data_IF_719183155125
#
_entry.id   IF_719183155125
#
_cell.length_a   1.000
_cell.length_b   1.000
_cell.length_c   1.000
_cell.angle_alpha   90.00
_cell.angle_beta   90.00
_cell.angle_gamma   90.00
#
_symmetry.space_group_name_H-M   'P 1'
#
loop_
_entity.id
_entity.type
_entity.pdbx_description
1 polymer ?
#
# COMPACT_ATOMS: atom_id res chain seq x y z
N UNK A 1 -5.42 26.21 -1.82
CA UNK A 1 -3.83 26.48 -2.01
C UNK A 1 -3.18 25.65 -0.61
N UNK A 2 -2.96 26.40 0.14
CA UNK A 2 -2.45 25.80 2.01
C UNK A 2 -3.23 24.70 2.37
N UNK A 3 -4.47 24.27 2.47
CA UNK A 3 -4.98 22.99 2.53
C UNK A 3 -4.65 22.20 2.20
N UNK A 4 -4.24 22.19 0.89
CA UNK A 4 -4.01 20.57 -0.18
C UNK A 4 -2.50 20.59 0.48
N UNK A 5 -1.72 21.53 0.38
CA UNK A 5 0.01 21.41 1.53
C UNK A 5 0.34 20.74 2.45
N UNK A 6 -1.34 21.11 3.29
CA UNK A 6 -1.52 20.46 4.48
C UNK A 6 -1.97 18.64 4.48
N UNK A 7 -2.79 18.42 3.79
CA UNK A 7 -2.99 17.15 3.18
C UNK A 7 -2.11 16.60 2.95
N UNK A 8 -0.77 16.84 2.10
CA UNK A 8 0.08 16.29 0.94
C UNK A 8 1.14 15.99 2.76
N UNK A 9 1.49 16.53 3.44
CA UNK A 9 2.12 16.64 4.34
C UNK A 9 1.92 15.18 5.77
N UNK A 10 0.02 15.37 5.83
CA UNK A 10 -0.56 14.63 6.86
C UNK A 10 -0.67 13.46 6.11
N UNK A 11 -0.70 13.01 4.56
CA UNK A 11 -0.62 12.01 4.31
C UNK A 11 0.43 11.40 3.81
N UNK A 12 1.97 12.04 3.62
CA UNK A 12 3.16 11.74 3.40
C UNK A 12 3.67 11.18 4.78
N UNK A 13 3.42 11.69 6.22
CA UNK A 13 3.47 11.70 7.09
C UNK A 13 2.70 10.03 8.06
N UNK A 14 1.61 9.99 7.45
CA UNK A 14 1.18 8.70 8.09
C UNK A 14 1.72 7.14 6.96
N UNK A 15 2.42 7.82 5.87
CA UNK A 15 2.62 6.71 4.97
C UNK A 15 3.66 6.14 5.73
N UNK A 16 4.71 7.37 6.06
CA UNK A 16 5.90 6.64 6.96
C UNK A 16 5.64 5.98 7.89
N UNK A 17 5.01 6.32 8.90
CA UNK A 17 4.63 5.76 9.80
C UNK A 17 4.07 4.41 9.79
N UNK A 18 3.15 4.34 9.02
CA UNK A 18 2.76 3.16 8.09
C UNK A 18 3.57 1.72 7.75
N UNK A 19 4.65 2.74 7.09
CA UNK A 19 5.84 1.88 6.82
C UNK A 19 6.52 1.18 7.56
N UNK A 20 6.68 1.64 8.98
CA UNK A 20 7.57 1.43 10.28
C UNK A 20 6.51 0.60 10.94
N UNK A 21 4.88 0.57 10.79
CA UNK A 21 4.35 0.24 11.68
C UNK A 21 3.95 -1.61 11.16
N UNK A 22 4.01 -1.72 9.99
CA UNK A 22 3.62 -2.91 9.32
C UNK A 22 4.78 -3.90 9.44
N UNK A 23 5.60 -3.36 9.66
CA UNK A 23 7.05 -4.49 10.43
C UNK A 23 6.67 -5.85 10.79
N UNK A 24 6.05 -5.40 12.36
CA UNK A 24 5.37 -6.41 12.95
C UNK A 24 4.07 -7.61 12.16
N UNK A 25 3.48 -6.77 11.65
CA UNK A 25 2.50 -7.04 11.09
C UNK A 25 2.89 -8.01 9.63
N UNK A 26 3.64 -7.74 9.12
CA UNK A 26 4.16 -8.95 8.07
C UNK A 26 4.95 -9.75 8.52
N UNK A 27 5.73 -9.46 9.27
CA UNK A 27 6.18 -10.90 10.28
C UNK A 27 5.09 -11.86 10.84
N UNK A 28 4.09 -11.27 11.67
CA UNK A 28 2.96 -12.36 11.57
C UNK A 28 2.49 -12.89 10.86
N UNK A 29 2.24 -12.04 9.54
CA UNK A 29 1.42 -12.62 8.79
C UNK A 29 1.33 -12.99 7.46
N UNK A 30 2.72 -13.01 7.06
CA UNK A 30 3.30 -13.81 6.26
C UNK A 30 3.15 -15.24 6.39
N UNK A 31 3.19 -15.68 5.06
CA UNK A 31 3.48 -17.51 4.73
C UNK A 31 5.47 -17.79 5.67
N UNK A 32 5.11 -19.05 6.37
CA UNK A 32 6.04 -19.92 7.10
C UNK A 32 6.99 -19.66 5.94
N UNK A 33 6.54 -20.16 4.37
CA UNK A 33 7.89 -20.60 3.65
C UNK A 33 8.69 -19.04 2.99
N UNK A 34 7.86 -17.98 3.42
CA UNK A 34 8.64 -16.76 2.85
C UNK A 34 9.42 -15.92 3.70
N UNK A 35 10.56 -15.42 3.11
CA UNK A 35 11.63 -14.75 3.77
C UNK A 35 11.05 -13.85 4.47
N UNK A 36 11.50 -13.02 5.79
CA UNK A 36 11.05 -11.83 5.80
C UNK A 36 10.71 -10.17 4.93
N UNK A 37 12.38 -10.51 4.60
CA UNK A 37 12.56 -9.36 4.01
C UNK A 37 11.73 -9.43 2.57
N UNK A 38 11.61 -10.16 2.04
CA UNK A 38 11.02 -10.24 0.67
C UNK A 38 9.18 -10.52 0.53
N UNK A 39 9.14 -10.88 1.88
CA UNK A 39 7.15 -10.27 1.76
C UNK A 39 7.33 -8.92 2.65
N UNK A 40 7.71 -8.44 3.16
CA UNK A 40 7.90 -7.32 3.23
C UNK A 40 8.32 -6.22 2.14
N UNK A 41 8.99 -6.10 1.44
CA UNK A 41 9.24 -5.71 0.34
C UNK A 41 7.87 -5.94 -0.83
N UNK A 42 7.74 -7.13 -0.90
CA UNK A 42 6.21 -7.12 -1.70
C UNK A 42 4.55 -6.37 -1.06
N UNK A 43 5.08 -6.58 0.17
CA UNK A 43 3.74 -5.95 1.17
C UNK A 43 3.91 -4.69 0.57
N UNK A 44 5.62 -3.45 0.84
CA UNK A 44 5.37 -2.38 0.55
C UNK A 44 4.91 -1.61 -0.74
N UNK A 45 5.79 -3.05 -1.58
CA UNK A 45 5.31 -2.09 -3.05
C UNK A 45 4.03 -2.62 -3.55
N UNK A 46 2.86 -3.35 -2.77
CA UNK A 46 1.72 -3.69 -3.39
C UNK A 46 1.10 -2.70 -2.78
N UNK A 47 0.85 -2.02 -1.15
CA UNK A 47 0.89 -1.36 -1.06
C UNK A 47 0.54 0.56 -0.95
N UNK A 48 1.86 0.69 -1.49
CA UNK A 48 2.50 2.07 -2.19
C UNK A 48 1.87 2.06 -3.78
N UNK A 49 1.67 1.05 -4.54
CA UNK A 49 0.76 0.88 -5.66
C UNK A 49 -0.11 1.36 -6.13
N UNK A 50 -0.83 0.27 -4.84
CA UNK A 50 -2.44 0.11 -4.58
C UNK A 50 -3.39 1.35 -4.03
N UNK A 51 -2.51 1.92 -2.78
CA UNK A 51 -2.73 3.13 -2.05
C UNK A 51 -2.29 4.33 -3.05
N UNK A 52 -1.16 4.66 -4.23
CA UNK A 52 -1.31 6.00 -4.73
C UNK A 52 -2.31 5.29 -6.45
N UNK A 53 -2.53 4.09 -6.80
CA UNK A 53 -3.51 3.89 -7.71
C UNK A 53 -4.91 4.63 -6.88
N UNK A 54 -5.00 4.73 -6.02
CA UNK A 54 -6.67 4.71 -5.40
C UNK A 54 -6.62 6.49 -5.65
N UNK A 55 -5.57 7.05 -4.69
CA UNK A 55 -5.42 8.88 -4.69
C UNK A 55 -5.25 9.18 -5.81
N UNK A 56 -4.99 8.84 -7.42
CA UNK A 56 -5.00 9.13 -8.68
C UNK A 56 -6.60 9.10 -8.87
N UNK A 57 -7.01 8.09 -8.96
CA UNK A 57 -8.48 8.31 -8.84
C UNK A 57 -9.08 9.02 -8.35
N UNK A 58 -8.74 9.41 -6.98
CA UNK A 58 -9.57 10.35 -6.27
C UNK A 58 -9.28 11.76 -6.81
N UNK A 59 -8.20 12.08 -6.71
CA UNK A 59 -7.61 13.30 -7.87
C UNK A 59 -8.42 13.41 -8.83
N UNK A 60 -8.76 12.80 -9.87
CA UNK A 60 -8.98 12.41 -10.99
C UNK A 60 -11.23 12.84 -10.83
N UNK A 61 -11.53 12.47 -10.01
CA UNK A 61 -12.81 12.16 -9.66
C UNK A 61 -13.14 13.37 -9.00
N UNK A 62 -12.14 14.32 -8.02
CA UNK A 62 -12.02 15.88 -8.04
C UNK A 62 -12.20 16.89 -9.05
N UNK A 63 -11.40 16.43 -9.92
CA UNK A 63 -11.06 17.44 -10.76
C UNK A 63 -12.55 17.37 -12.13
N UNK A 64 -13.19 16.13 -12.05
CA UNK A 64 -14.01 16.01 -12.92
C UNK A 64 -15.62 15.96 -12.35
N UNK A 65 -16.08 15.70 -11.13
CA UNK A 65 -17.31 15.99 -10.33
C UNK A 65 -17.74 16.13 -9.02
N UNK A 66 -16.66 16.87 -8.32
CA UNK A 66 -16.54 17.04 -7.49
C UNK A 66 -15.28 17.74 -6.69
N UNK A 67 -15.20 18.79 -7.33
CA UNK A 67 -14.26 20.13 -7.14
C UNK A 67 -14.88 20.56 -5.35
N UNK A 68 -13.66 20.07 -4.60
CA UNK A 68 -13.35 20.47 -3.17
C UNK A 68 -13.75 19.36 -2.77
N UNK A 69 -13.74 17.87 -2.98
CA UNK A 69 -13.28 16.88 -2.17
C UNK A 69 -12.37 17.04 -1.46
N UNK A 70 -10.91 17.68 -1.85
CA UNK A 70 -9.84 17.15 -0.21
C UNK A 70 -9.99 18.99 0.00
N UNK A 71 -11.35 19.63 -0.32
CA UNK A 71 -10.99 21.11 0.30
C UNK A 71 -12.33 21.48 1.63
N UNK A 72 -13.24 20.04 1.56
CA UNK A 72 -14.17 20.30 2.67
C UNK A 72 -13.66 20.16 4.34
N UNK A 73 -12.90 20.25 4.55
CA UNK A 73 -11.58 19.92 6.02
C UNK A 73 -11.13 18.83 6.08
N UNK A 74 -10.97 18.45 7.45
CA UNK A 74 -10.48 17.82 8.36
C UNK A 74 -10.69 16.01 8.35
N UNK A 75 -12.36 16.20 8.20
CA UNK A 75 -12.63 15.01 8.13
C UNK A 75 -12.97 14.60 6.90
N UNK A 76 -13.10 14.88 5.61
CA UNK A 76 -12.62 14.50 4.21
C UNK A 76 -11.53 13.76 4.15
N UNK A 77 -10.76 14.90 4.39
CA UNK A 77 -8.81 14.00 4.25
C UNK A 77 -8.50 13.32 5.05
N UNK A 78 -9.40 12.44 5.96
CA UNK A 78 -8.90 11.63 7.12
C UNK A 78 -9.82 9.92 6.04
N UNK A 79 -11.42 10.47 5.53
CA UNK A 79 -11.96 9.75 4.49
C UNK A 79 -11.75 9.36 3.88
N UNK A 80 -10.74 10.04 2.71
CA UNK A 80 -9.91 9.60 1.80
C UNK A 80 -8.52 9.04 2.21
N UNK A 81 -7.43 9.18 3.65
CA UNK A 81 -6.97 8.66 4.00
C UNK A 81 -7.23 7.35 4.21
N UNK A 82 -8.06 7.14 4.85
CA UNK A 82 -8.73 5.51 5.24
C UNK A 82 -9.45 5.20 3.90
N UNK A 83 -9.42 5.56 2.42
CA UNK A 83 -10.29 4.99 1.63
C UNK A 83 -8.76 4.37 0.60
N UNK A 84 -7.41 5.58 0.94
CA UNK A 84 -6.29 4.76 -0.22
C UNK A 84 -5.64 3.82 1.03
N UNK A 85 -5.51 3.94 1.94
CA UNK A 85 -4.40 2.82 2.74
C UNK A 85 -5.26 1.86 3.98
N UNK A 86 -6.77 1.49 3.76
CA UNK A 86 -7.45 0.56 4.61
C UNK A 86 -7.35 -0.90 2.75
N UNK A 87 -8.12 -0.59 1.47
CA UNK A 87 -7.68 -1.62 1.07
C UNK A 87 -6.74 -1.74 0.31
N UNK A 88 -5.80 -1.34 0.52
CA UNK A 88 -4.13 -1.26 0.23
C UNK A 88 -3.18 -2.05 0.65
N UNK A 89 -3.99 -1.51 2.29
CA UNK A 89 -3.22 -2.30 3.33
C UNK A 89 -3.92 -4.10 3.48
N UNK A 90 -5.22 -4.35 3.03
CA UNK A 90 -5.88 -5.63 2.57
C UNK A 90 -5.48 -6.46 1.97
N UNK A 91 -5.24 -5.52 0.79
CA UNK A 91 -4.55 -6.76 -0.39
C UNK A 91 -3.43 -6.89 -0.42
N UNK A 92 -2.33 -6.16 -0.15
CA UNK A 92 -1.25 -6.53 0.23
C UNK A 92 -0.86 -7.50 1.50
N UNK A 93 -1.52 -7.60 2.13
CA UNK A 93 -1.99 -8.57 3.82
C UNK A 93 -2.12 -9.62 3.01
N UNK A 94 -3.23 -9.77 2.50
CA UNK A 94 -3.88 -10.57 1.24
C UNK A 94 -2.72 -11.43 0.70
N UNK A 95 -1.69 -10.69 -0.43
CA UNK A 95 -0.92 -11.13 -0.98
C UNK A 95 0.14 -12.39 -0.02
N UNK A 96 0.86 -11.25 0.60
CA UNK A 96 1.76 -12.12 1.59
C UNK A 96 1.53 -12.72 2.48
N UNK A 97 0.61 -12.86 2.49
CA UNK A 97 -0.40 -14.37 3.33
C UNK A 97 -0.42 -16.14 2.46
N UNK A 98 -0.71 -15.51 1.14
CA UNK A 98 -0.55 -16.06 0.70
C UNK A 98 0.28 -17.17 0.00
N UNK A 99 0.52 -18.59 -0.39
CA UNK A 99 1.99 -19.01 -0.71
C UNK A 99 2.74 -18.90 -1.28
N UNK A 100 4.01 -18.43 -1.73
CA UNK A 100 4.81 -17.90 -2.19
C UNK A 100 4.92 -18.87 -3.80
N UNK A 101 4.75 -18.05 -5.17
CA UNK A 101 4.62 -19.04 -6.19
C UNK A 101 6.21 -20.14 -6.25
N UNK A 102 5.82 -21.27 -6.20
CA UNK A 102 7.17 -22.43 -6.34
C UNK A 102 8.09 -22.00 -7.47
N UNK A 103 9.81 -21.42 -7.21
CA UNK A 103 10.11 -21.17 -8.38
C UNK A 103 10.16 -22.37 -8.63
N UNK A 104 10.39 -22.88 -10.26
CA UNK A 104 11.06 -24.06 -10.81
C UNK A 104 12.26 -24.75 -10.42
N UNK A 105 12.19 -25.84 -10.40
CA UNK A 105 13.05 -26.55 -10.56
C UNK A 105 14.13 -26.07 -11.07
N UNK A 106 15.50 -25.36 -10.62
CA UNK A 106 16.27 -25.34 -11.82
C UNK A 106 17.13 -26.94 -11.53
N UNK A 107 16.32 -27.51 -12.78
CA UNK A 107 16.73 -29.22 -13.62
C UNK A 107 18.43 -28.85 -13.66
N UNK A 108 19.40 -29.44 -13.56
CA UNK A 108 20.65 -29.98 -13.37
C UNK A 108 20.91 -30.34 -15.25
N UNK A 109 20.49 -29.47 -15.95
CA UNK A 109 20.34 -29.72 -17.40
C UNK A 109 22.09 -29.17 -17.30
N UNK A 110 23.17 -30.57 -17.31
CA UNK A 110 24.49 -29.90 -18.28
C UNK A 110 25.75 -31.03 -17.51
N UNK A 111 25.54 -31.67 -16.00
CA UNK A 111 26.33 -32.78 -16.34
C UNK A 111 26.32 -34.46 -17.09
N UNK A 112 26.95 -33.91 -18.25
CA UNK A 112 26.85 -35.53 -18.84
C UNK A 112 28.24 -35.13 -19.89
#
# INVERSE_FOLDING_TARGET
MQTTSVFAVMFTALWLAALIAFIPWVQKTRHPDSKPLGAYLIFLAVFTITSYAIYLVILALQGAVWPGLLETGLVHAIVVIIVCFLPAFLLASWMIARKPPKAPPLDDSGAA
#
